data_IF_919393521291
#
_entry.id   IF_919393521291
#
_cell.length_a   1.000
_cell.length_b   1.000
_cell.length_c   1.000
_cell.angle_alpha   90.00
_cell.angle_beta   90.00
_cell.angle_gamma   90.00
#
_symmetry.space_group_name_H-M   'P 1'
#
loop_
_entity.id
_entity.type
_entity.pdbx_description
1 polymer ?
#
# COMPACT_ATOMS: atom_id res chain seq x y z
N UNK A 1 -14.51 1.54 -9.00
CA UNK A 1 -14.05 1.08 -9.71
C UNK A 1 -13.48 -1.02 -9.71
N UNK A 2 -13.44 -1.20 -10.87
CA UNK A 2 -12.51 -2.69 -10.85
C UNK A 2 -11.32 -2.57 -10.02
N UNK A 3 -10.83 -3.58 -9.14
CA UNK A 3 -9.34 -3.31 -8.25
C UNK A 3 -8.17 -4.17 -9.27
N UNK A 4 -8.89 -4.35 -10.47
CA UNK A 4 -7.88 -4.56 -11.49
C UNK A 4 -7.25 -3.65 -12.16
N UNK A 5 -8.51 -2.53 -12.70
CA UNK A 5 -8.42 -1.23 -12.85
C UNK A 5 -7.48 -0.07 -12.09
N UNK A 6 -7.23 -0.37 -11.00
CA UNK A 6 -6.52 0.56 -10.03
C UNK A 6 -5.16 0.59 -10.21
N UNK A 7 -4.92 -0.69 -10.22
CA UNK A 7 -3.74 -1.31 -10.49
C UNK A 7 -2.78 -1.42 -11.96
N UNK A 8 -3.18 -0.79 -13.26
CA UNK A 8 -3.34 -0.32 -14.14
C UNK A 8 -3.22 0.98 -14.34
N UNK A 9 -3.92 1.77 -13.55
CA UNK A 9 -4.15 3.34 -13.78
C UNK A 9 -2.64 4.39 -13.39
N UNK A 10 -3.14 5.11 -14.48
CA UNK A 10 -2.00 6.20 -14.40
C UNK A 10 -1.58 6.85 -13.54
N UNK A 11 -0.85 7.39 -13.01
CA UNK A 11 -0.79 8.72 -11.77
C UNK A 11 -2.06 9.31 -11.61
N UNK A 12 -1.63 10.62 -13.27
CA UNK A 12 -3.22 10.94 -13.07
C UNK A 12 -4.62 10.69 -12.82
N UNK A 13 -4.66 9.73 -13.18
CA UNK A 13 -5.83 8.96 -12.31
C UNK A 13 -6.35 8.59 -11.30
N UNK A 14 -5.32 8.21 -10.58
CA UNK A 14 -4.51 7.25 -9.35
C UNK A 14 -5.20 8.46 -8.24
N UNK A 15 -4.84 10.29 -8.58
CA UNK A 15 -4.45 11.19 -7.50
C UNK A 15 -6.02 11.30 -7.90
N UNK A 16 -7.00 11.51 -8.80
CA UNK A 16 -8.21 11.77 -9.16
C UNK A 16 -9.27 10.70 -7.95
N UNK A 17 -9.02 9.53 -8.31
CA UNK A 17 -9.66 8.79 -7.10
C UNK A 17 -8.89 8.52 -5.72
N UNK A 18 -8.10 8.95 -5.76
CA UNK A 18 -7.14 8.78 -4.42
C UNK A 18 -8.19 10.77 -3.16
N UNK A 19 -8.19 11.35 -4.24
CA UNK A 19 -9.34 13.04 -3.69
C UNK A 19 -10.42 12.68 -3.52
N UNK A 20 -11.04 11.51 -4.39
CA UNK A 20 -12.73 11.12 -4.43
C UNK A 20 -12.71 10.34 -3.17
N UNK A 21 -12.23 8.97 -3.06
CA UNK A 21 -12.00 8.05 -2.02
C UNK A 21 -11.25 7.97 -0.83
N UNK A 22 -10.66 8.36 -0.62
CA UNK A 22 -9.22 8.86 0.27
C UNK A 22 -9.19 9.42 1.58
N UNK A 23 -9.97 9.13 2.85
CA UNK A 23 -9.91 10.25 3.81
C UNK A 23 -8.69 11.04 3.96
N UNK A 24 -8.38 12.85 3.69
CA UNK A 24 -7.40 13.29 4.06
C UNK A 24 -6.90 13.37 5.07
N UNK A 25 -7.63 13.70 6.00
CA UNK A 25 -6.66 13.51 7.15
C UNK A 25 -6.31 11.89 7.21
N UNK A 26 -6.08 11.41 6.85
CA UNK A 26 -5.52 9.66 7.41
C UNK A 26 -4.31 9.29 5.90
N UNK A 27 -4.25 10.50 5.61
CA UNK A 27 -3.57 10.14 4.43
C UNK A 27 -2.00 10.49 4.38
N UNK A 28 -0.86 9.55 4.72
CA UNK A 28 0.47 10.15 4.88
C UNK A 28 0.83 10.96 4.25
N UNK A 29 0.04 11.98 3.48
CA UNK A 29 0.70 13.62 2.67
C UNK A 29 1.92 13.83 2.23
N UNK A 30 2.72 14.09 3.47
CA UNK A 30 4.20 14.43 3.43
C UNK A 30 4.69 13.17 2.53
N UNK A 31 4.97 12.18 3.41
CA UNK A 31 5.61 11.21 2.42
C UNK A 31 5.45 11.16 1.33
N UNK A 32 3.88 10.92 0.60
CA UNK A 32 3.44 10.62 -0.76
C UNK A 32 3.87 11.56 -1.67
N UNK A 33 4.10 13.29 -1.11
CA UNK A 33 4.10 14.40 -1.95
C UNK A 33 5.85 14.13 -2.23
N UNK A 34 6.92 13.73 -1.09
CA UNK A 34 8.32 13.60 -1.44
C UNK A 34 8.66 12.36 -2.27
N UNK A 35 7.76 11.61 -2.55
CA UNK A 35 8.09 10.31 -3.80
C UNK A 35 8.23 11.04 -5.38
N UNK A 36 9.23 10.29 -6.08
CA UNK A 36 8.98 10.63 -7.27
C UNK A 36 7.40 9.36 -7.90
N UNK A 37 7.31 10.15 -9.21
CA UNK A 37 6.19 10.16 -9.94
C UNK A 37 5.23 8.41 -10.00
N UNK A 38 6.72 7.64 -10.12
CA UNK A 38 6.77 6.35 -10.44
C UNK A 38 6.28 5.24 -9.14
N UNK A 39 7.06 5.86 -7.66
CA UNK A 39 6.73 5.33 -6.25
C UNK A 39 5.45 5.86 -6.25
N UNK A 40 5.26 7.33 -6.32
CA UNK A 40 4.02 7.63 -5.48
C UNK A 40 2.73 7.17 -6.09
N UNK A 41 3.04 6.73 -7.80
CA UNK A 41 1.75 5.89 -8.07
C UNK A 41 1.62 4.11 -7.52
N UNK A 42 2.78 3.83 -7.22
CA UNK A 42 2.42 2.60 -6.62
C UNK A 42 1.82 2.86 -4.76
N UNK A 43 2.62 3.97 -4.29
CA UNK A 43 1.88 3.88 -2.97
C UNK A 43 0.30 4.34 -3.13
N UNK A 44 -0.09 5.25 -3.81
CA UNK A 44 -1.31 5.51 -4.46
C UNK A 44 -2.23 4.27 -4.64
N UNK A 45 -1.35 3.49 -5.44
CA UNK A 45 -2.47 2.53 -5.91
C UNK A 45 -2.39 1.14 -4.55
N UNK A 46 -1.69 1.22 -3.61
CA UNK A 46 -1.62 0.57 -2.11
C UNK A 46 -2.65 0.93 -1.05
N UNK A 47 -2.61 2.58 -1.30
CA UNK A 47 -4.13 2.92 -0.31
C UNK A 47 -5.21 2.89 -0.92
N UNK A 48 -5.23 3.12 -2.21
CA UNK A 48 -6.86 2.95 -3.21
C UNK A 48 -7.03 1.21 -2.58
N UNK A 49 -6.22 0.43 -2.80
CA UNK A 49 -6.51 -1.07 -2.58
C UNK A 49 -6.62 -1.46 -1.76
N UNK A 50 -6.05 -1.17 -0.74
CA UNK A 50 -6.16 -1.29 0.75
C UNK A 50 -7.17 -0.89 1.19
N UNK A 51 -7.78 0.71 0.95
CA UNK A 51 -8.84 1.39 1.19
C UNK A 51 -10.51 0.76 0.80
N UNK A 52 -10.08 0.37 -0.47
CA UNK A 52 -11.62 -0.51 -1.18
C UNK A 52 -11.57 -1.43 -0.54
N UNK A 53 -10.48 -2.67 -0.38
CA UNK A 53 -10.66 -3.73 -0.24
C UNK A 53 -11.15 -3.94 1.59
N UNK A 54 -10.67 -3.31 2.45
CA UNK A 54 -10.72 -2.93 3.91
C UNK A 54 -12.52 -2.26 4.09
N UNK A 55 -13.14 -2.16 2.87
CA UNK A 55 -14.52 -1.54 2.62
C UNK A 55 -14.39 0.38 3.72
N UNK A 56 -13.56 0.76 3.13
CA UNK A 56 -13.13 2.21 3.40
C UNK A 56 -12.33 2.54 4.96
N UNK A 57 -11.87 1.42 5.33
CA UNK A 57 -11.71 1.62 6.78
C UNK A 57 -9.74 1.46 7.23
N UNK A 58 -9.23 1.14 6.30
CA UNK A 58 -7.53 1.22 6.61
C UNK A 58 -6.63 1.79 5.27
N UNK A 59 -6.08 2.85 5.87
CA UNK A 59 -4.99 3.76 4.85
C UNK A 59 -3.78 3.36 5.13
N UNK A 60 -2.83 2.24 4.22
CA UNK A 60 -1.80 1.94 4.95
C UNK A 60 -0.61 3.46 5.72
N UNK A 61 -0.06 3.47 6.92
CA UNK A 61 0.86 4.35 7.01
C UNK A 61 1.69 4.50 6.38
N UNK A 62 2.87 5.79 6.85
CA UNK A 62 4.19 5.78 5.98
C UNK A 62 5.05 4.54 5.61
N UNK A 63 5.40 4.13 7.09
CA UNK A 63 6.21 2.71 6.99
C UNK A 63 5.60 1.33 6.82
N UNK A 64 4.52 1.33 6.25
CA UNK A 64 3.58 0.43 5.73
C UNK A 64 3.90 0.32 3.78
N UNK A 65 3.78 1.58 3.47
CA UNK A 65 4.25 1.99 2.37
C UNK A 65 5.96 1.99 2.21
N UNK A 66 6.81 2.21 2.77
CA UNK A 66 8.21 2.35 2.78
C UNK A 66 8.78 0.78 2.98
N UNK A 67 8.25 0.13 3.52
CA UNK A 67 8.13 -1.37 3.57
C UNK A 67 8.16 -2.07 1.84
N UNK A 68 6.41 -1.65 1.69
CA UNK A 68 6.46 -2.09 0.09
C UNK A 68 7.19 -1.48 -0.69
N UNK A 69 7.74 -0.36 -0.56
CA UNK A 69 8.81 0.47 -1.42
C UNK A 69 10.26 -0.01 -1.88
N UNK A 70 10.46 -0.91 -0.87
CA UNK A 70 11.73 -1.52 -0.67
C UNK A 70 11.35 -3.17 -1.43
N UNK A 71 10.15 -3.57 -1.18
CA UNK A 71 10.31 -4.84 -1.99
C UNK A 71 9.76 -4.55 -3.21
N UNK A 72 8.94 -3.59 -4.00
CA UNK A 72 8.82 -3.32 -5.32
C UNK A 72 10.41 -3.50 -6.09
N UNK A 73 11.14 -2.65 -5.00
CA UNK A 73 12.76 -2.23 -5.30
C UNK A 73 13.75 -3.71 -5.37
N UNK A 74 13.62 -5.30 -4.73
CA UNK A 74 13.66 -6.44 -5.05
C UNK A 74 14.71 -5.90 -3.65
N UNK A 75 14.48 -4.99 -2.89
CA UNK A 75 15.39 -5.16 -1.24
C UNK A 75 14.39 -5.98 -0.03
N UNK A 76 15.66 -7.09 0.54
CA UNK A 76 15.13 -7.31 1.75
C UNK A 76 14.69 -6.79 2.76
N UNK A 77 13.71 -5.96 3.50
CA UNK A 77 13.56 -5.08 4.66
C UNK A 77 12.86 -6.03 6.19
N UNK A 78 13.59 -5.04 7.28
CA UNK A 78 13.23 -5.86 8.70
C UNK A 78 12.41 -4.60 8.71
N UNK A 79 10.68 -5.03 9.41
CA UNK A 79 9.98 -4.04 10.24
C UNK A 79 10.01 -4.20 11.97
N UNK A 80 10.72 -3.69 12.48
CA UNK A 80 10.60 -3.55 13.82
C UNK A 80 10.01 -2.47 14.54
N UNK A 81 8.43 -3.39 14.84
CA UNK A 81 7.60 -2.33 15.75
C UNK A 81 6.86 -3.21 16.79
N UNK A 82 6.33 -2.65 17.53
CA UNK A 82 5.43 -3.37 18.46
C UNK A 82 3.95 -4.34 18.14
N UNK A 83 3.59 -5.09 18.53
CA UNK A 83 2.64 -5.95 18.45
C UNK A 83 1.06 -4.61 18.33
N UNK A 84 0.17 -5.00 17.80
CA UNK A 84 -0.73 -4.03 16.92
C UNK A 84 -0.96 -2.63 16.71
N UNK A 85 1.00 -2.55 15.92
CA UNK A 85 0.85 -1.43 15.07
C UNK A 85 0.28 -1.75 13.71
N UNK A 86 0.20 -3.06 13.70
CA UNK A 86 -0.57 -3.03 12.10
C UNK A 86 0.61 -3.86 10.90
N UNK A 87 1.72 -4.37 11.60
CA UNK A 87 2.79 -5.18 10.36
C UNK A 87 2.24 -5.88 9.57
N UNK A 88 1.39 -6.44 10.26
CA UNK A 88 0.56 -7.43 8.94
C UNK A 88 0.10 -6.69 7.58
N UNK A 89 -0.29 -5.41 7.59
CA UNK A 89 -0.64 -5.17 6.16
C UNK A 89 0.79 -5.12 5.45
N UNK A 90 1.86 -5.01 5.60
CA UNK A 90 3.28 -4.78 5.21
C UNK A 90 3.33 -6.07 4.48
N UNK A 91 2.32 -7.19 4.85
CA UNK A 91 2.58 -8.51 4.36
C UNK A 91 1.57 -8.61 3.07
N UNK A 92 0.25 -7.84 3.73
CA UNK A 92 -1.38 -7.83 2.37
C UNK A 92 -0.89 -6.85 1.48
N UNK A 93 -0.15 -5.68 1.19
CA UNK A 93 -0.51 -4.66 0.25
C UNK A 93 0.49 -5.35 -0.67
N UNK A 94 1.32 -6.27 -0.57
CA UNK A 94 2.09 -6.74 -2.22
C UNK A 94 1.31 -7.97 -3.08
N UNK A 95 0.69 -8.58 -1.82
CA UNK A 95 -0.53 -9.37 -2.62
C UNK A 95 -1.67 -9.01 -3.36
N UNK A 96 -1.78 -7.44 -3.12
CA UNK A 96 -3.18 -6.94 -3.42
C UNK A 96 -2.38 -5.95 -4.56
N UNK A 97 -0.93 -5.66 -4.90
CA UNK A 97 -0.70 -4.83 -5.79
C UNK A 97 -0.04 -6.02 -6.85
N UNK A 98 0.43 -7.22 -6.49
CA UNK A 98 0.41 -8.01 -7.05
C UNK A 98 -0.36 -9.16 -7.03
N UNK A 99 -1.47 -9.68 -7.41
CA UNK A 99 -2.38 -10.93 -7.31
C UNK A 99 -2.19 -12.17 -8.09
N UNK A 100 -0.65 -11.85 -8.76
CA UNK A 100 -0.19 -13.47 -9.84
C UNK A 100 0.88 -13.53 -9.01
N UNK A 101 1.40 -13.04 -7.44
CA UNK A 101 2.46 -13.55 -6.99
C UNK A 101 2.02 -14.59 -5.97
N UNK A 102 3.10 -15.19 -5.54
CA UNK A 102 2.39 -16.04 -4.24
C UNK A 102 3.65 -15.82 -3.09
N UNK A 103 2.93 -15.22 -1.67
CA UNK A 103 3.68 -14.97 -0.79
C UNK A 103 3.15 -16.33 0.21
N UNK A 104 4.55 -16.28 0.99
CA UNK A 104 4.74 -17.18 2.15
C UNK A 104 4.69 -16.81 3.46
N UNK A 105 4.04 -16.65 4.00
CA UNK A 105 4.05 -16.19 5.80
C UNK A 105 4.25 -17.73 6.72
N UNK A 106 5.72 -17.33 7.32
CA UNK A 106 5.97 -18.39 7.92
C UNK A 106 5.78 -17.51 8.99
N UNK A 107 5.44 -18.23 10.77
CA UNK A 107 5.06 -18.16 11.81
C UNK A 107 5.66 -19.52 12.78
N UNK A 108 6.35 -18.95 13.76
CA UNK A 108 6.78 -19.82 14.96
C UNK A 108 5.34 -20.45 15.77
N UNK A 109 4.16 -19.78 15.63
CA UNK A 109 3.31 -19.89 15.72
C UNK A 109 2.21 -21.33 15.06
N UNK A 110 1.97 -22.09 15.72
CA UNK A 110 0.79 -23.27 15.66
C UNK A 110 -0.41 -22.72 14.99
#
# INVERSE_FOLDING_TARGET
>A
ESLADIRQSPLLKLESLAAEFLPAETLPRAYLDSLDDATRSIALRACLLVHLTSRCRFIPRQYQLEANDALENRQDGIVDLGTGSGKTLCLIIPNLLHPTTTSMTVSPLK
#
